data_IF_138524850116
#
_entry.id   IF_138524850116
#
_cell.length_a   1.000
_cell.length_b   1.000
_cell.length_c   1.000
_cell.angle_alpha   90.00
_cell.angle_beta   90.00
_cell.angle_gamma   90.00
#
_symmetry.space_group_name_H-M   'P 1'
#
loop_
_entity.id
_entity.type
_entity.pdbx_description
1 polymer ?
#
# COMPACT_ATOMS: atom_id res chain seq x y z
N UNK A 1 0.67 -17.86 37.88
CA UNK A 1 0.14 -18.23 37.21
C UNK A 1 1.24 -16.77 36.09
N UNK A 2 1.85 -17.29 35.01
CA UNK A 2 2.12 -17.14 33.92
C UNK A 2 1.29 -16.39 32.90
N UNK A 3 1.42 -14.85 33.00
CA UNK A 3 0.69 -14.63 31.85
C UNK A 3 0.75 -14.96 30.51
N UNK A 4 -0.44 -15.49 29.57
CA UNK A 4 0.25 -15.64 28.69
C UNK A 4 0.60 -14.61 27.55
N UNK A 5 2.33 -14.88 27.57
CA UNK A 5 3.14 -13.94 26.39
C UNK A 5 2.37 -13.77 25.01
N UNK A 6 2.02 -12.87 24.61
CA UNK A 6 1.35 -13.06 22.95
C UNK A 6 2.95 -13.08 22.40
N UNK A 7 3.70 -11.89 23.41
CA UNK A 7 5.04 -12.00 22.43
C UNK A 7 6.32 -11.58 23.11
N UNK A 8 7.51 -13.06 23.04
CA UNK A 8 8.35 -13.01 24.18
C UNK A 8 9.41 -11.76 24.43
N UNK A 9 9.45 -10.68 23.31
CA UNK A 9 9.94 -9.62 23.13
C UNK A 9 9.51 -8.33 24.37
N UNK A 10 8.08 -9.12 24.41
CA UNK A 10 7.49 -7.50 25.38
C UNK A 10 7.57 -8.18 26.94
N UNK A 11 7.89 -6.89 27.80
CA UNK A 11 7.77 -7.51 29.20
C UNK A 11 5.84 -7.71 29.16
N UNK A 12 5.65 -7.95 30.52
CA UNK A 12 4.39 -8.88 31.42
C UNK A 12 3.37 -7.43 30.40
N UNK A 13 3.44 -6.31 31.08
CA UNK A 13 2.90 -4.86 31.28
C UNK A 13 2.56 -4.85 29.58
N UNK A 14 3.13 -4.80 28.83
CA UNK A 14 2.97 -4.50 27.45
C UNK A 14 2.17 -5.44 26.71
N UNK A 15 2.49 -6.76 27.18
CA UNK A 15 1.71 -7.94 26.22
C UNK A 15 0.45 -7.58 27.24
N UNK A 16 -0.21 -7.60 28.71
CA UNK A 16 -1.47 -7.19 29.06
C UNK A 16 -2.00 -5.81 28.05
N UNK A 17 -1.16 -5.05 28.05
CA UNK A 17 -1.56 -3.59 27.22
C UNK A 17 -2.17 -4.20 25.91
N UNK A 18 -1.49 -4.86 25.41
CA UNK A 18 -1.46 -4.86 23.74
C UNK A 18 -3.16 -6.01 23.98
N UNK A 19 -3.44 -6.73 24.90
CA UNK A 19 -5.17 -7.19 24.51
C UNK A 19 -6.08 -6.69 25.08
N UNK A 20 -5.44 -6.13 25.83
CA UNK A 20 -6.50 -4.71 26.49
C UNK A 20 -7.11 -3.43 25.51
N UNK A 21 -6.03 -3.22 24.83
CA UNK A 21 -6.31 -2.17 23.47
C UNK A 21 -6.74 -2.85 22.37
N UNK A 22 -6.18 -4.21 21.60
CA UNK A 22 -6.88 -4.47 20.33
C UNK A 22 -7.74 -5.70 20.49
N UNK A 23 -8.33 -6.24 22.16
CA UNK A 23 -9.07 -7.06 21.73
C UNK A 23 -10.17 -7.19 20.97
N UNK A 24 -10.98 -5.99 20.77
CA UNK A 24 -12.22 -5.59 20.11
C UNK A 24 -11.74 -5.59 19.15
N UNK A 25 -10.88 -4.80 18.45
CA UNK A 25 -10.03 -4.39 17.25
C UNK A 25 -10.03 -5.77 15.90
N UNK A 26 -9.40 -6.43 16.76
CA UNK A 26 -9.03 -7.96 16.34
C UNK A 26 -10.06 -8.92 15.61
N UNK A 27 -11.32 -8.97 16.80
CA UNK A 27 -12.26 -9.03 16.37
C UNK A 27 -13.45 -8.62 15.37
N UNK A 28 -13.02 -7.32 15.10
CA UNK A 28 -13.21 -6.44 14.26
C UNK A 28 -12.84 -6.96 13.12
N UNK A 29 -11.79 -6.74 13.03
CA UNK A 29 -11.00 -6.51 11.85
C UNK A 29 -11.03 -8.17 11.23
N UNK A 30 -10.45 -9.02 12.19
CA UNK A 30 -11.19 -10.34 10.88
C UNK A 30 -12.33 -10.33 10.54
N UNK A 31 -13.27 -10.35 10.87
CA UNK A 31 -14.51 -10.24 10.04
C UNK A 31 -14.66 -9.41 8.75
N UNK A 32 -13.57 -8.28 8.81
CA UNK A 32 -13.47 -7.49 7.64
C UNK A 32 -12.96 -7.16 6.58
N UNK A 33 -11.80 -7.97 6.66
CA UNK A 33 -10.57 -8.80 6.32
C UNK A 33 -10.39 -9.51 5.98
N UNK A 34 -9.31 -10.15 4.77
CA UNK A 34 -8.97 -12.04 4.87
C UNK A 34 -8.14 -12.35 5.75
N UNK A 35 -8.05 -11.60 6.89
CA UNK A 35 -7.02 -12.20 7.60
C UNK A 35 -7.98 -12.96 8.95
N UNK A 36 -7.38 -14.17 9.51
CA UNK A 36 -8.30 -14.64 10.72
C UNK A 36 -7.40 -13.38 12.23
N UNK A 37 -8.55 -14.06 13.72
CA UNK A 37 -8.09 -13.21 14.28
C UNK A 37 -6.59 -13.47 14.86
N UNK A 38 -5.88 -14.66 15.04
CA UNK A 38 -4.62 -14.51 14.85
C UNK A 38 -3.77 -14.02 14.13
N UNK A 39 -3.91 -13.48 12.50
CA UNK A 39 -3.09 -12.83 11.66
C UNK A 39 -3.61 -11.43 12.11
N UNK A 40 -4.55 -11.02 12.43
CA UNK A 40 -4.46 -9.74 12.96
C UNK A 40 -3.61 -9.42 13.95
N UNK A 41 -4.01 -10.36 14.99
CA UNK A 41 -3.11 -9.42 16.28
C UNK A 41 -1.75 -9.53 15.82
N UNK A 42 -1.20 -10.63 15.22
CA UNK A 42 0.11 -10.29 14.77
C UNK A 42 0.36 -9.14 13.92
N UNK A 43 -0.01 -8.42 12.86
CA UNK A 43 0.15 -7.58 12.60
C UNK A 43 -0.37 -6.53 13.21
N UNK A 44 -1.10 -6.63 14.29
CA UNK A 44 -1.54 -5.38 15.12
C UNK A 44 0.06 -5.17 16.10
N UNK A 45 0.42 -6.62 16.71
CA UNK A 45 1.72 -6.76 17.16
C UNK A 45 2.74 -5.92 17.05
N UNK A 46 3.37 -5.74 15.40
CA UNK A 46 4.13 -5.21 14.40
C UNK A 46 3.96 -3.90 14.52
N UNK A 47 2.55 -2.97 14.48
CA UNK A 47 2.30 -1.85 15.31
C UNK A 47 2.57 -1.30 16.24
N UNK A 48 2.15 -2.14 17.05
CA UNK A 48 2.32 -2.10 18.59
C UNK A 48 4.04 -1.49 19.23
N UNK A 49 4.52 -2.08 18.80
CA UNK A 49 6.33 -1.95 18.67
C UNK A 49 6.65 -1.29 17.94
N UNK A 50 6.10 -0.38 16.73
CA UNK A 50 6.61 0.64 16.16
C UNK A 50 6.15 1.86 17.32
N UNK A 51 4.50 1.59 17.93
CA UNK A 51 4.10 2.65 18.68
C UNK A 51 5.11 3.10 19.67
N UNK A 52 5.47 1.68 20.99
CA UNK A 52 6.46 1.79 21.53
C UNK A 52 7.81 2.29 21.08
N UNK A 53 8.16 2.33 20.18
CA UNK A 53 9.73 3.25 19.71
C UNK A 53 9.48 4.36 20.18
N UNK A 54 8.28 5.28 19.80
CA UNK A 54 7.89 6.44 19.96
C UNK A 54 7.92 7.03 21.71
N UNK A 55 7.70 5.63 22.28
CA UNK A 55 8.01 6.62 23.81
C UNK A 55 6.40 5.41 24.53
N UNK A 56 6.71 4.87 25.72
CA UNK A 56 5.65 4.49 27.03
C UNK A 56 4.41 4.82 26.35
N UNK A 57 3.96 6.43 26.37
CA UNK A 57 2.82 6.97 26.37
C UNK A 57 2.28 7.30 24.70
N UNK A 58 3.40 6.87 23.84
CA UNK A 58 2.97 7.15 22.27
C UNK A 58 1.27 6.25 21.76
N UNK A 59 0.62 6.59 21.20
CA UNK A 59 -0.61 6.34 20.68
C UNK A 59 -0.69 5.44 19.27
N UNK A 60 -0.18 6.14 17.91
CA UNK A 60 0.01 6.27 16.66
C UNK A 60 1.80 6.08 16.73
N UNK A 61 1.47 5.57 15.30
CA UNK A 61 2.63 5.41 14.30
C UNK A 61 2.64 6.59 13.89
N UNK A 62 3.86 7.56 13.82
CA UNK A 62 4.39 8.62 13.05
C UNK A 62 4.26 8.55 11.43
N UNK A 63 4.36 9.73 11.08
CA UNK A 63 4.50 9.93 9.11
C UNK A 63 5.37 9.33 9.03
N UNK A 64 7.08 9.75 9.61
CA UNK A 64 8.30 9.59 9.83
C UNK A 64 8.63 7.68 9.73
N UNK A 65 7.87 7.18 10.58
CA UNK A 65 8.09 5.92 10.59
C UNK A 65 7.36 4.98 9.68
N UNK A 66 6.44 5.56 9.11
CA UNK A 66 5.77 4.70 7.96
C UNK A 66 6.17 4.83 6.77
N UNK A 67 6.97 6.29 6.74
CA UNK A 67 7.64 6.56 5.16
C UNK A 67 8.74 5.57 5.29
N UNK A 68 9.45 5.47 6.49
CA UNK A 68 10.61 4.55 6.95
C UNK A 68 10.35 3.34 6.51
N UNK A 69 9.47 2.60 6.40
CA UNK A 69 8.53 1.51 6.30
C UNK A 69 8.50 1.17 5.45
N UNK A 70 8.17 2.32 4.30
CA UNK A 70 7.99 2.05 3.01
C UNK A 70 9.18 2.46 2.18
N UNK A 71 10.51 2.70 2.44
CA UNK A 71 11.46 2.61 1.80
C UNK A 71 12.40 1.82 2.17
N UNK A 72 12.41 0.66 3.06
CA UNK A 72 13.55 -0.28 3.73
C UNK A 72 12.61 -1.42 3.87
N UNK A 73 11.40 -1.49 4.00
CA UNK A 73 10.48 -2.97 4.27
C UNK A 73 9.69 -3.16 2.82
N UNK A 74 9.06 -2.18 2.22
CA UNK A 74 8.34 -2.35 0.97
C UNK A 74 9.22 -1.88 0.03
N UNK A 75 9.89 -1.30 -0.14
CA UNK A 75 10.95 -1.06 -1.37
C UNK A 75 10.07 -0.28 -1.96
N UNK A 76 9.37 0.60 -1.80
CA UNK A 76 8.38 1.64 -2.80
C UNK A 76 9.33 2.96 -2.13
N UNK A 77 10.08 3.76 -3.58
CA UNK A 77 10.30 5.13 -3.21
C UNK A 77 10.15 6.18 -3.52
N UNK A 78 8.55 5.96 -4.50
CA UNK A 78 8.13 6.99 -4.47
C UNK A 78 7.32 7.68 -3.53
N UNK A 79 7.79 9.17 -3.14
CA UNK A 79 7.42 9.80 -2.01
C UNK A 79 5.93 10.08 -2.30
N UNK A 80 5.54 10.16 -3.62
CA UNK A 80 3.97 10.99 -3.91
C UNK A 80 3.12 9.76 -3.42
N UNK A 81 3.63 8.20 -4.08
CA UNK A 81 2.66 7.51 -4.09
C UNK A 81 2.48 7.26 -2.12
N UNK A 82 3.82 7.38 -1.62
CA UNK A 82 3.66 6.89 -0.51
C UNK A 82 2.29 7.93 0.24
N UNK A 83 2.60 8.83 0.12
CA UNK A 83 2.11 9.54 0.55
C UNK A 83 0.50 9.75 0.38
N UNK A 84 -0.09 9.43 -0.80
CA UNK A 84 -1.37 9.61 -1.43
C UNK A 84 -2.07 7.79 -0.69
N UNK A 85 -0.86 6.58 -0.45
CA UNK A 85 -1.31 5.45 0.30
C UNK A 85 -1.62 6.22 1.37
N UNK A 86 -0.71 6.79 2.28
CA UNK A 86 -0.98 7.41 3.61
C UNK A 86 -2.31 8.23 4.13
N UNK A 87 -2.71 8.95 3.29
CA UNK A 87 -3.63 9.12 3.25
C UNK A 87 -5.16 8.63 2.84
N UNK A 88 -5.10 7.73 1.72
CA UNK A 88 -6.10 6.37 1.45
C UNK A 88 -6.25 5.89 2.90
N UNK A 89 -4.70 4.83 3.48
CA UNK A 89 -5.53 4.14 4.42
C UNK A 89 -6.06 5.13 5.97
N UNK A 90 -5.49 6.31 6.30
CA UNK A 90 -5.76 6.79 7.64
C UNK A 90 -7.03 7.42 7.48
N UNK A 91 -7.77 8.09 6.23
CA UNK A 91 -9.06 8.59 6.15
C UNK A 91 -9.51 9.71 6.81
N UNK A 92 -8.39 10.38 7.66
CA UNK A 92 -8.18 11.79 8.15
C UNK A 92 -7.15 12.35 7.87
N UNK A 93 -7.32 13.83 8.18
CA UNK A 93 -6.08 14.80 8.03
C UNK A 93 -4.90 14.77 8.97
N UNK A 94 -5.13 13.97 9.53
CA UNK A 94 -4.30 14.21 10.64
C UNK A 94 -2.81 13.46 10.45
N UNK A 95 -2.97 12.72 9.40
CA UNK A 95 -1.39 12.04 8.90
C UNK A 95 -0.50 10.96 9.62
N UNK A 96 -1.42 10.62 11.00
CA UNK A 96 -0.74 9.61 11.83
C UNK A 96 -1.45 8.29 11.51
N UNK A 97 -0.73 7.24 11.71
CA UNK A 97 -0.80 5.74 11.24
C UNK A 97 -1.53 5.33 12.39
N UNK A 98 -3.10 4.81 12.67
CA UNK A 98 -3.43 4.78 13.91
C UNK A 98 -3.67 2.63 13.28
N UNK A 99 -3.99 1.90 13.99
CA UNK A 99 -4.14 0.63 14.30
C UNK A 99 -5.04 0.22 12.82
N UNK A 100 -6.27 0.80 12.48
CA UNK A 100 -7.56 0.41 11.75
C UNK A 100 -6.47 0.37 10.41
N UNK A 101 -6.07 1.76 9.92
CA UNK A 101 -4.99 1.90 9.16
C UNK A 101 -4.18 0.79 8.88
N UNK A 102 -3.60 0.52 9.82
CA UNK A 102 -1.95 -0.61 9.65
C UNK A 102 -2.62 -1.57 9.14
N UNK A 103 -3.97 -1.95 9.61
CA UNK A 103 -4.54 -3.44 9.08
C UNK A 103 -4.74 -2.96 7.69
N UNK A 104 -5.48 -2.34 7.60
CA UNK A 104 -6.06 -2.08 5.96
C UNK A 104 -5.23 -1.61 5.44
N UNK A 105 -4.22 -1.17 5.56
CA UNK A 105 -3.10 -1.31 4.29
C UNK A 105 -2.34 -2.78 4.38
N UNK A 106 -2.15 -3.46 5.07
CA UNK A 106 -1.91 -5.10 5.04
C UNK A 106 -3.17 -6.31 4.05
N UNK A 107 -4.56 -5.35 4.32
CA UNK A 107 -5.41 -6.01 3.45
C UNK A 107 -5.27 -5.87 2.32
N UNK A 108 -5.15 -4.29 1.91
CA UNK A 108 -4.56 -4.63 0.26
C UNK A 108 -3.21 -4.90 0.08
N UNK A 109 -2.02 -5.04 0.62
CA UNK A 109 -0.71 -5.52 0.25
C UNK A 109 -0.78 -7.03 -0.15
N UNK A 110 -1.71 -7.54 0.86
CA UNK A 110 -1.86 -9.03 0.73
C UNK A 110 -2.65 -9.45 -0.15
N UNK A 111 -3.76 -8.62 -0.82
CA UNK A 111 -4.89 -9.07 -1.75
C UNK A 111 -4.50 -10.11 -2.52
N UNK A 112 -4.86 -11.17 -3.13
CA UNK A 112 -5.07 -11.60 -4.40
C UNK A 112 -5.55 -11.45 -5.11
N UNK A 113 -6.88 -10.76 -5.10
CA UNK A 113 -7.77 -10.54 -5.80
C UNK A 113 -7.50 -9.10 -6.94
N UNK A 114 -7.25 -9.46 -8.22
CA UNK A 114 -6.27 -8.52 -9.23
C UNK A 114 -8.20 -7.16 -9.33
N UNK A 115 -9.08 -7.39 -9.25
CA UNK A 115 -10.24 -6.34 -9.43
C UNK A 115 -9.63 -5.10 -7.42
N UNK A 116 -9.17 -6.19 -6.89
CA UNK A 116 -9.50 -5.03 -5.32
C UNK A 116 -7.66 -4.72 -5.85
N UNK A 117 -6.39 -4.79 -6.83
CA UNK A 117 -5.90 -4.35 -6.68
C UNK A 117 -5.89 -2.92 -7.32
N UNK A 118 -6.86 -3.19 -8.41
CA UNK A 118 -7.29 -2.30 -9.51
C UNK A 118 -7.68 -0.89 -9.09
N UNK A 119 -8.46 -1.75 -8.17
CA UNK A 119 -9.32 -0.39 -7.82
C UNK A 119 -8.79 0.70 -6.66
N UNK A 120 -7.33 0.01 -6.12
CA UNK A 120 -6.30 0.49 -4.76
C UNK A 120 -5.60 1.29 -5.94
N UNK A 121 -4.96 0.50 -6.91
CA UNK A 121 -4.23 1.56 -7.75
C UNK A 121 -4.49 3.28 -8.21
N UNK A 122 -6.07 2.69 -9.09
CA UNK A 122 -6.41 3.78 -9.44
C UNK A 122 -6.76 4.87 -8.65
N UNK A 123 -7.09 4.68 -7.31
CA UNK A 123 -7.41 5.78 -6.36
C UNK A 123 -6.29 6.53 -5.69
N UNK A 124 -4.97 5.80 -5.77
CA UNK A 124 -3.89 6.13 -5.90
C UNK A 124 -3.36 7.25 -6.85
N UNK A 125 -3.21 6.77 -7.91
CA UNK A 125 -3.46 7.42 -9.19
C UNK A 125 -4.15 8.80 -9.57
N UNK A 126 -5.63 8.94 -8.85
CA UNK A 126 -6.43 9.62 -8.92
C UNK A 126 -6.43 10.49 -7.51
N UNK A 127 -5.50 11.45 -7.71
CA UNK A 127 -5.11 12.43 -6.82
C UNK A 127 -6.02 13.63 -6.34
N UNK A 128 -7.34 13.80 -7.63
CA UNK A 128 -8.24 14.82 -6.85
C UNK A 128 -9.53 14.12 -6.80
N UNK A 129 -9.72 13.09 -6.59
CA UNK A 129 -10.92 11.66 -6.89
C UNK A 129 -12.14 12.08 -7.19
N UNK A 130 -11.50 12.84 -8.96
CA UNK A 130 -12.89 13.27 -9.64
C UNK A 130 -13.58 12.08 -10.27
N UNK A 131 -12.53 10.91 -10.68
CA UNK A 131 -12.52 9.75 -11.25
C UNK A 131 -12.09 9.26 -12.28
N UNK A 132 -10.93 10.25 -12.96
CA UNK A 132 -10.42 10.44 -14.10
C UNK A 132 -8.95 10.70 -13.61
N UNK A 133 -7.99 10.25 -14.83
CA UNK A 133 -6.64 10.95 -14.87
C UNK A 133 -6.25 11.88 -15.92
N UNK A 134 -6.63 12.51 -15.65
CA UNK A 134 -6.76 13.60 -17.05
C UNK A 134 -5.21 13.87 -17.70
N UNK A 135 -4.58 14.15 -18.92
CA UNK A 135 -3.00 14.92 -19.37
C UNK A 135 -2.18 14.85 -18.07
N UNK A 136 -2.48 16.17 -17.44
CA UNK A 136 -1.55 16.93 -16.62
C UNK A 136 -1.15 15.37 -15.24
N UNK A 137 -2.16 14.86 -14.69
CA UNK A 137 -1.91 13.84 -13.62
C UNK A 137 -0.57 13.13 -14.64
N UNK A 138 -1.60 12.26 -15.59
CA UNK A 138 -0.09 11.55 -16.48
C UNK A 138 0.86 12.17 -16.96
N UNK A 139 1.12 13.08 -16.95
CA UNK A 139 2.21 13.93 -17.24
C UNK A 139 3.10 13.82 -16.10
N UNK A 140 2.99 14.37 -14.83
CA UNK A 140 3.20 14.72 -13.45
C UNK A 140 3.76 13.41 -13.45
N UNK A 141 3.08 12.26 -13.43
CA UNK A 141 3.75 10.81 -13.22
C UNK A 141 4.62 10.32 -14.00
N UNK A 142 4.54 11.06 -15.41
CA UNK A 142 6.13 10.15 -16.20
C UNK A 142 7.00 11.45 -16.06
N UNK A 143 6.92 12.07 -15.41
CA UNK A 143 8.28 13.10 -15.09
C UNK A 143 9.30 12.13 -14.40
N UNK A 144 9.70 11.82 -13.71
CA UNK A 144 10.26 11.03 -13.07
C UNK A 144 10.79 9.39 -13.47
N UNK A 145 10.15 8.63 -14.71
CA UNK A 145 10.60 7.84 -15.18
C UNK A 145 12.30 8.67 -16.55
N UNK A 146 11.95 9.43 -16.62
CA UNK A 146 13.51 10.20 -17.53
C UNK A 146 14.06 11.60 -16.52
N UNK A 147 15.38 10.89 -16.64
CA UNK A 147 16.55 11.66 -16.40
C UNK A 147 17.45 11.93 -17.66
N UNK A 148 17.83 13.03 -17.47
CA UNK A 148 18.70 13.26 -18.50
C UNK A 148 19.53 14.74 -18.60
N UNK A 149 20.26 15.00 -19.32
CA UNK A 149 21.18 16.70 -19.38
C UNK A 149 20.65 17.35 -20.27
N UNK A 150 20.17 16.96 -21.65
CA UNK A 150 19.33 16.94 -22.69
C UNK A 150 17.62 17.46 -22.20
N UNK A 151 17.23 18.82 -21.97
CA UNK A 151 16.52 19.09 -21.35
C UNK A 151 15.27 18.93 -22.11
N UNK A 152 15.61 18.75 -23.97
CA UNK A 152 14.34 18.76 -24.90
C UNK A 152 14.59 17.50 -25.19
N UNK A 153 15.39 16.58 -25.33
CA UNK A 153 15.29 15.10 -25.46
C UNK A 153 14.11 14.85 -24.37
N UNK A 154 14.86 15.22 -23.04
CA UNK A 154 13.69 14.75 -21.88
C UNK A 154 12.61 14.78 -22.14
N UNK A 155 12.07 15.89 -22.79
CA UNK A 155 10.35 16.47 -22.63
C UNK A 155 10.08 16.03 -24.06
N UNK A 156 10.58 15.55 -24.81
CA UNK A 156 10.29 14.37 -26.49
C UNK A 156 9.75 13.55 -25.39
N UNK A 157 10.51 12.73 -24.59
CA UNK A 157 10.69 11.60 -24.71
C UNK A 157 9.18 11.21 -23.36
N UNK A 158 9.01 11.96 -22.78
CA UNK A 158 8.08 12.56 -22.03
C UNK A 158 6.75 12.64 -22.34
N UNK A 159 6.67 13.71 -23.19
CA UNK A 159 5.63 14.11 -24.36
C UNK A 159 5.01 12.08 -25.34
N UNK A 160 6.02 11.96 -25.86
CA UNK A 160 5.99 10.36 -26.61
C UNK A 160 5.10 9.16 -25.19
N UNK A 161 5.48 9.12 -24.54
CA UNK A 161 5.28 8.28 -23.40
C UNK A 161 4.01 8.66 -22.60
N UNK A 162 4.03 9.69 -23.06
CA UNK A 162 1.90 10.20 -22.42
C UNK A 162 1.18 10.26 -23.60
N UNK A 163 1.33 10.22 -24.70
CA UNK A 163 0.79 9.92 -25.75
C UNK A 163 0.38 8.65 -26.56
N UNK A 164 1.20 8.12 -25.71
CA UNK A 164 1.83 6.54 -25.96
C UNK A 164 0.63 5.91 -24.86
N UNK A 165 0.39 5.89 -23.71
CA UNK A 165 -0.30 5.64 -22.58
C UNK A 165 -1.84 6.50 -22.99
N UNK A 166 -2.39 7.61 -23.19
CA UNK A 166 -3.29 7.93 -23.52
C UNK A 166 -3.68 6.73 -24.78
N UNK A 167 -3.03 6.44 -25.97
CA UNK A 167 -3.26 5.32 -26.78
C UNK A 167 -3.95 4.45 -26.08
N UNK A 168 -2.99 4.00 -25.06
CA UNK A 168 -3.63 2.67 -24.55
C UNK A 168 -4.63 2.78 -23.93
N UNK A 169 -4.97 3.36 -22.78
CA UNK A 169 -5.28 3.67 -21.74
C UNK A 169 -6.79 4.53 -22.27
N UNK A 170 -6.70 5.38 -22.79
CA UNK A 170 -8.31 6.16 -23.02
C UNK A 170 -8.60 5.50 -24.15
N UNK A 171 -9.80 4.65 -23.69
CA UNK A 171 -10.03 3.42 -24.86
C UNK A 171 -11.61 4.21 -25.48
N UNK A 172 -11.97 4.63 -25.08
CA UNK A 172 -13.23 5.94 -25.38
C UNK A 172 -13.03 6.87 -26.37
N UNK A 173 -11.66 7.37 -26.04
CA UNK A 173 -10.92 9.19 -26.95
C UNK A 173 -11.49 9.79 -26.33
N UNK A 174 -11.96 9.92 -25.04
CA UNK A 174 -12.74 11.24 -24.51
C UNK A 174 -11.75 12.47 -24.22
N UNK A 175 -10.14 11.63 -24.07
CA UNK A 175 -9.15 12.26 -23.73
C UNK A 175 -8.84 12.77 -22.16
N UNK A 176 -9.22 11.87 -21.31
CA UNK A 176 -9.30 10.94 -19.90
C UNK A 176 -8.77 9.96 -19.87
N UNK A 177 -8.04 9.09 -18.68
CA UNK A 177 -8.46 7.85 -18.42
C UNK A 177 -9.13 7.47 -16.92
N UNK A 178 -10.63 6.99 -17.60
CA UNK A 178 -11.22 6.65 -16.93
C UNK A 178 -11.23 5.16 -15.67
N UNK A 179 -11.86 5.16 -14.86
CA UNK A 179 -11.99 3.69 -14.07
C UNK A 179 -11.80 2.63 -15.14
N UNK A 180 -13.09 2.65 -16.16
CA UNK A 180 -13.32 1.81 -16.89
C UNK A 180 -12.76 1.40 -17.49
N UNK A 181 -11.98 2.44 -18.62
CA UNK A 181 -10.98 2.29 -19.45
C UNK A 181 -9.51 1.71 -18.34
N UNK A 182 -9.30 1.99 -17.60
CA UNK A 182 -8.01 1.56 -16.91
C UNK A 182 -8.34 0.14 -16.34
N UNK A 183 -9.56 -0.28 -15.90
CA UNK A 183 -9.51 -1.62 -15.10
C UNK A 183 -10.20 -2.30 -16.33
N UNK A 184 -10.53 -2.02 -17.62
CA UNK A 184 -10.73 -2.80 -18.85
C UNK A 184 -9.03 -3.42 -19.52
N UNK A 185 -8.49 -2.21 -19.55
CA UNK A 185 -7.01 -2.57 -19.74
C UNK A 185 -5.99 -3.33 -19.08
N UNK A 186 -6.33 -3.00 -17.66
CA UNK A 186 -5.69 -4.13 -17.01
C UNK A 186 -6.06 -5.70 -16.39
N UNK A 187 -7.43 -5.48 -16.58
CA UNK A 187 -8.00 -6.83 -16.81
C UNK A 187 -7.85 -8.06 -17.84
N UNK A 188 -6.91 -7.36 -18.84
CA UNK A 188 -6.68 -7.96 -20.11
C UNK A 188 -5.39 -8.02 -20.20
N UNK A 189 -4.23 -7.01 -19.16
CA UNK A 189 -3.29 -7.12 -19.15
C UNK A 189 -2.56 -6.92 -17.50
N UNK A 190 -2.63 -7.60 -16.88
CA UNK A 190 -2.33 -7.51 -15.27
C UNK A 190 -1.06 -6.73 -15.19
N UNK A 191 0.20 -6.78 -16.05
CA UNK A 191 1.40 -6.29 -15.67
C UNK A 191 1.21 -5.32 -15.90
N UNK A 192 0.13 -4.35 -16.13
CA UNK A 192 0.26 -2.62 -16.38
C UNK A 192 -0.47 -2.00 -15.66
N UNK A 193 -0.95 -2.88 -14.28
CA UNK A 193 -1.33 -2.40 -13.02
C UNK A 193 -0.73 -0.93 -12.12
N UNK A 194 0.43 -1.20 -12.28
CA UNK A 194 1.17 -0.04 -11.54
C UNK A 194 1.93 0.88 -12.95
N UNK A 195 1.49 1.31 -13.68
CA UNK A 195 2.17 1.75 -15.30
C UNK A 195 2.03 2.96 -14.84
N UNK A 196 2.07 3.80 -13.88
CA UNK A 196 2.30 5.10 -13.15
C UNK A 196 3.37 5.21 -11.87
N UNK A 197 3.97 3.79 -11.64
CA UNK A 197 4.96 3.78 -10.71
C UNK A 197 3.95 2.93 -9.81
N UNK A 198 4.88 2.51 -8.98
CA UNK A 198 5.29 1.29 -8.29
C UNK A 198 4.33 1.13 -6.61
N UNK A 199 2.85 0.97 -6.64
CA UNK A 199 1.96 1.26 -5.59
C UNK A 199 2.21 -0.45 -4.35
N UNK A 200 2.42 -1.22 -4.39
CA UNK A 200 2.62 -2.49 -4.37
C UNK A 200 3.81 -2.85 -3.85
N UNK A 201 4.31 -3.69 -2.58
CA UNK A 201 5.79 -4.33 -2.58
C UNK A 201 5.87 -5.63 -3.83
N UNK A 202 6.99 -5.34 -3.80
CA UNK A 202 7.55 -6.85 -4.49
C UNK A 202 7.38 -8.48 -3.90
N UNK A 203 7.21 -8.94 -5.03
CA UNK A 203 7.03 -10.47 -4.21
C UNK A 203 8.73 -10.52 -3.14
N UNK A 204 9.51 -10.27 -3.34
CA UNK A 204 10.08 -10.11 -2.05
C UNK A 204 10.15 -9.61 -0.79
N UNK A 205 9.87 -7.95 -1.23
CA UNK A 205 8.98 -7.44 0.17
C UNK A 205 8.16 -7.66 0.68
N UNK A 206 7.11 -8.35 0.17
CA UNK A 206 5.87 -9.15 0.54
C UNK A 206 5.89 -10.30 1.42
N UNK A 207 7.12 -10.95 0.77
CA UNK A 207 7.52 -12.21 1.51
C UNK A 207 8.10 -11.84 2.89
N UNK A 208 8.85 -10.70 3.26
CA UNK A 208 9.65 -10.04 3.98
C UNK A 208 8.27 -10.20 4.88
N UNK A 209 7.63 -8.83 4.46
CA UNK A 209 6.44 -8.10 5.61
C UNK A 209 5.64 -9.79 5.99
N UNK A 210 5.29 -10.61 5.27
CA UNK A 210 4.62 -12.08 5.53
C UNK A 210 5.32 -12.81 6.72
N UNK A 211 6.61 -12.93 6.44
CA UNK A 211 7.19 -13.21 7.65
C UNK A 211 7.55 -12.45 8.93
N UNK A 212 7.57 -11.24 8.58
CA UNK A 212 7.68 -10.00 10.10
C UNK A 212 6.27 -10.10 10.47
N UNK A 213 5.39 -10.02 9.89
CA UNK A 213 4.00 -10.07 10.76
C UNK A 213 3.41 -11.51 10.76
N UNK A 214 3.85 -12.60 10.46
CA UNK A 214 3.63 -13.76 11.09
C UNK A 214 2.56 -14.44 10.27
N UNK A 215 1.98 -13.65 8.75
CA UNK A 215 0.77 -14.14 7.67
C UNK A 215 1.25 -14.91 6.78
N UNK A 216 2.31 -15.67 6.61
CA UNK A 216 2.78 -16.52 5.58
C UNK A 216 1.67 -17.18 4.69
N UNK A 217 0.82 -18.00 5.29
CA UNK A 217 -0.13 -18.24 4.84
C UNK A 217 -0.74 -17.46 3.47
N UNK A 218 -0.70 -16.17 3.71
CA UNK A 218 -1.23 -15.31 2.42
C UNK A 218 -0.31 -15.05 1.01
N UNK A 219 0.95 -15.46 1.53
CA UNK A 219 2.02 -15.62 0.10
C UNK A 219 1.56 -16.89 -0.87
N UNK A 220 1.22 -16.31 -1.95
CA UNK A 220 1.05 -17.28 -3.03
C UNK A 220 2.96 -17.49 -3.96
N UNK A 221 3.37 -18.13 -4.02
CA UNK A 221 4.06 -18.04 -4.77
C UNK A 221 4.05 -18.46 -6.07
N UNK A 222 3.78 -17.87 -7.14
CA UNK A 222 3.28 -18.43 -8.29
C UNK A 222 4.21 -19.64 -8.65
N UNK A 223 3.38 -20.67 -8.53
CA UNK A 223 4.15 -22.03 -9.16
C UNK A 223 4.83 -21.83 -10.25
N UNK A 224 5.84 -22.25 -10.56
CA UNK A 224 6.85 -22.16 -11.58
C UNK A 224 6.61 -22.63 -12.81
N UNK A 225 6.11 -21.75 -13.82
CA UNK A 225 5.79 -22.48 -15.54
C UNK A 225 6.33 -23.75 -15.82
N UNK A 226 5.60 -24.89 -15.44
CA UNK A 226 6.08 -25.74 -15.87
C UNK A 226 5.65 -26.05 -17.68
#
# INVERSE_FOLDING_TARGET
>A
MTMNKLDATLDDVQNTRFGNIYHDLIKQMAKTTQFTEGEVSSILMVYHKFVLANGSKAKHMTKKQFFHLFLVLFKIFDLQIIERILLHITLDMKKEVDAVAWVRLFSVFMTNKLDQKIKFTFQIYNIHGNGFLNREIVQHAVEKFFVGEDEDEVNELRSDMVDLLFKKFDVDKDGVISFDDYSQVVMKQPMLLEFLGQCFPSIIGTTVIALCANIMSKVNFDKPCS
#
